data_IF_831686638217
#
_entry.id   IF_831686638217
#
_cell.length_a   1.000
_cell.length_b   1.000
_cell.length_c   1.000
_cell.angle_alpha   90.00
_cell.angle_beta   90.00
_cell.angle_gamma   90.00
#
_symmetry.space_group_name_H-M   'P 1'
#
loop_
_entity.id
_entity.type
_entity.pdbx_description
1 polymer ?
#
# COMPACT_ATOMS: atom_id res chain seq x y z
N UNK A 1 5.17 -48.42 -15.51
CA UNK A 1 3.68 -48.69 -15.68
C UNK A 1 3.83 -50.11 -15.11
N UNK A 2 2.38 -49.97 -14.01
CA UNK A 2 2.62 -51.24 -13.45
C UNK A 2 0.86 -51.76 -14.09
N UNK A 3 0.92 -53.23 -14.82
CA UNK A 3 0.15 -53.63 -15.03
C UNK A 3 -0.30 -54.86 -14.32
N UNK A 4 -1.69 -55.06 -14.38
CA UNK A 4 -2.33 -56.62 -13.79
C UNK A 4 -2.09 -57.54 -14.46
N UNK A 5 -1.31 -58.65 -14.21
CA UNK A 5 -1.43 -59.62 -14.37
C UNK A 5 -2.20 -60.76 -13.49
N UNK A 6 -2.36 -62.16 -14.54
CA UNK A 6 -3.11 -63.25 -13.43
C UNK A 6 -1.80 -63.54 -12.32
N UNK A 7 -0.68 -63.68 -12.28
CA UNK A 7 0.39 -63.63 -11.12
C UNK A 7 0.83 -62.40 -10.00
N UNK A 8 -0.20 -61.51 -10.49
CA UNK A 8 -0.03 -60.64 -9.77
C UNK A 8 0.56 -59.10 -10.00
N UNK A 9 0.65 -57.67 -9.76
CA UNK A 9 1.20 -56.77 -10.34
C UNK A 9 2.73 -57.07 -10.76
N UNK A 10 2.76 -57.16 -12.07
CA UNK A 10 3.94 -56.63 -12.34
C UNK A 10 4.94 -55.57 -12.93
N UNK A 11 5.77 -54.78 -12.56
CA UNK A 11 6.27 -53.64 -13.73
C UNK A 11 6.68 -54.05 -14.57
N UNK A 12 6.50 -52.99 -15.85
CA UNK A 12 6.22 -53.19 -17.31
C UNK A 12 7.48 -52.38 -17.50
N UNK A 13 8.80 -52.15 -18.07
CA UNK A 13 9.36 -51.27 -18.43
C UNK A 13 9.01 -50.09 -19.56
N UNK A 14 9.29 -48.85 -19.45
CA UNK A 14 8.41 -48.03 -20.67
C UNK A 14 9.03 -48.46 -21.93
N UNK A 15 8.27 -47.97 -23.19
CA UNK A 15 8.58 -48.75 -24.28
C UNK A 15 9.65 -47.86 -24.70
N UNK A 16 10.87 -48.32 -25.23
CA UNK A 16 11.98 -47.77 -25.92
C UNK A 16 11.54 -46.38 -26.62
N UNK A 17 10.31 -46.34 -27.64
CA UNK A 17 9.59 -45.68 -28.57
C UNK A 17 9.14 -44.29 -27.48
N UNK A 18 8.78 -44.78 -26.14
CA UNK A 18 8.12 -43.59 -25.64
C UNK A 18 9.46 -42.56 -24.88
N UNK A 19 10.39 -42.87 -24.69
CA UNK A 19 11.73 -42.23 -24.64
C UNK A 19 12.20 -40.14 -25.26
N UNK A 20 11.58 -40.92 -26.27
CA UNK A 20 11.85 -39.21 -26.77
C UNK A 20 10.54 -38.22 -26.93
N UNK A 21 9.59 -39.11 -26.58
CA UNK A 21 8.26 -38.27 -26.01
C UNK A 21 8.07 -37.85 -24.52
N UNK A 22 8.62 -38.75 -23.62
CA UNK A 22 8.80 -38.41 -22.31
C UNK A 22 10.03 -37.03 -22.52
N UNK A 23 11.21 -37.51 -22.51
CA UNK A 23 11.99 -36.21 -22.67
C UNK A 23 11.78 -35.34 -23.36
N UNK A 24 11.11 -35.08 -24.26
CA UNK A 24 10.39 -33.75 -24.81
C UNK A 24 9.52 -33.57 -24.21
N UNK A 25 8.48 -33.73 -23.51
CA UNK A 25 7.48 -33.45 -22.18
C UNK A 25 8.45 -32.76 -21.21
N UNK A 26 9.63 -34.34 -20.50
CA UNK A 26 10.43 -33.14 -19.70
C UNK A 26 11.05 -32.00 -19.71
N UNK A 27 11.64 -31.50 -21.03
CA UNK A 27 12.29 -30.82 -21.42
C UNK A 27 11.16 -29.15 -21.38
N UNK A 28 9.62 -29.51 -21.91
CA UNK A 28 8.66 -28.95 -22.01
C UNK A 28 8.64 -28.36 -20.54
N UNK A 29 8.10 -29.11 -19.68
CA UNK A 29 8.05 -29.18 -18.04
C UNK A 29 9.03 -28.07 -17.63
N UNK A 30 10.24 -28.58 -17.31
CA UNK A 30 11.66 -27.68 -17.31
C UNK A 30 11.38 -26.55 -17.57
N UNK A 31 11.48 -25.95 -18.76
CA UNK A 31 10.95 -24.58 -19.62
C UNK A 31 10.05 -23.92 -19.25
N UNK A 32 8.96 -24.74 -18.80
CA UNK A 32 7.70 -23.94 -17.89
C UNK A 32 7.85 -23.71 -16.49
N UNK A 33 8.65 -24.33 -15.84
CA UNK A 33 8.76 -24.16 -14.43
C UNK A 33 10.65 -22.88 -14.63
N UNK A 34 10.97 -22.96 -14.92
CA UNK A 34 12.17 -21.82 -14.93
C UNK A 34 11.47 -20.74 -15.38
N UNK A 35 10.76 -20.32 -16.80
CA UNK A 35 10.01 -19.75 -16.87
C UNK A 35 8.53 -18.85 -15.57
N UNK A 36 7.98 -19.86 -15.11
CA UNK A 36 7.31 -19.32 -14.34
C UNK A 36 8.34 -18.80 -13.13
N UNK A 37 9.53 -19.40 -12.89
CA UNK A 37 9.92 -18.85 -11.34
C UNK A 37 10.73 -17.64 -11.83
N UNK A 38 10.76 -17.37 -13.01
CA UNK A 38 11.76 -16.06 -13.27
C UNK A 38 10.71 -15.06 -13.35
N UNK A 39 9.48 -14.79 -14.53
CA UNK A 39 8.11 -14.39 -13.83
C UNK A 39 8.07 -14.08 -12.29
N UNK A 40 7.93 -14.58 -11.65
CA UNK A 40 7.75 -14.37 -10.23
C UNK A 40 8.85 -13.56 -9.73
N UNK A 41 9.83 -14.26 -10.07
CA UNK A 41 11.13 -13.37 -9.38
C UNK A 41 11.35 -11.75 -10.13
N UNK A 42 10.96 -11.78 -11.41
CA UNK A 42 10.83 -10.10 -12.07
C UNK A 42 9.26 -9.56 -11.20
N UNK A 43 8.53 -10.22 -11.25
CA UNK A 43 7.23 -9.28 -10.56
C UNK A 43 7.70 -8.90 -9.20
N UNK A 44 8.60 -9.68 -8.33
CA UNK A 44 8.81 -9.64 -6.99
C UNK A 44 9.77 -8.27 -7.08
N UNK A 45 10.71 -7.81 -8.00
CA UNK A 45 12.03 -7.21 -8.09
C UNK A 45 11.35 -5.95 -8.26
N UNK A 46 10.24 -6.09 -9.55
CA UNK A 46 9.63 -4.88 -9.84
C UNK A 46 8.48 -4.06 -8.52
N UNK A 47 8.10 -4.97 -7.86
CA UNK A 47 7.11 -4.24 -6.81
C UNK A 47 8.14 -3.94 -5.58
N UNK A 48 9.33 -4.45 -5.25
CA UNK A 48 10.14 -4.00 -4.26
C UNK A 48 10.74 -2.69 -4.81
N UNK A 49 10.78 -2.58 -6.20
CA UNK A 49 11.13 -1.15 -6.90
C UNK A 49 9.99 -0.16 -6.57
N UNK A 50 9.46 -0.33 -7.07
CA UNK A 50 7.88 0.33 -6.52
C UNK A 50 7.89 1.13 -5.44
N UNK A 51 7.74 -0.38 -4.66
CA UNK A 51 7.77 0.71 -2.98
C UNK A 51 8.71 1.12 -2.45
N UNK A 52 9.85 1.02 -3.26
CA UNK A 52 11.22 2.26 -2.54
C UNK A 52 10.61 3.36 -3.18
N UNK A 53 10.06 3.66 -4.23
CA UNK A 53 9.76 5.11 -4.72
C UNK A 53 8.62 5.52 -3.50
N UNK A 54 7.42 4.96 -2.87
CA UNK A 54 6.64 5.25 -2.19
C UNK A 54 7.90 5.65 -0.85
N UNK A 55 8.72 4.82 -0.23
CA UNK A 55 9.33 5.14 0.62
C UNK A 55 10.24 6.13 0.71
N UNK A 56 10.42 6.90 -0.69
CA UNK A 56 11.38 7.70 -0.68
C UNK A 56 10.83 8.80 -0.58
N UNK A 57 9.55 8.67 -1.02
CA UNK A 57 8.50 10.26 -1.18
C UNK A 57 8.04 10.25 0.23
N UNK A 58 8.02 9.41 1.21
CA UNK A 58 7.78 9.71 2.74
C UNK A 58 9.29 10.11 3.55
N UNK A 59 10.02 9.49 3.08
CA UNK A 59 11.48 9.76 3.81
C UNK A 59 11.55 11.09 3.93
N UNK A 60 11.38 12.03 2.36
CA UNK A 60 11.56 13.00 2.16
C UNK A 60 10.91 14.28 2.68
N UNK A 61 9.30 13.95 3.31
CA UNK A 61 8.30 14.51 4.07
C UNK A 61 8.60 14.28 5.55
N UNK A 62 9.36 13.69 6.13
CA UNK A 62 10.02 13.15 7.05
C UNK A 62 8.87 12.37 7.63
N UNK A 63 8.39 11.28 7.24
CA UNK A 63 7.45 10.56 8.01
C UNK A 63 8.65 9.33 7.68
N UNK A 64 7.91 8.20 8.62
CA UNK A 64 8.62 6.92 8.69
C UNK A 64 7.97 6.29 8.23
N UNK A 65 9.27 4.94 7.46
CA UNK A 65 8.47 3.81 6.62
C UNK A 65 7.36 3.13 7.50
N UNK A 66 7.32 3.17 8.67
CA UNK A 66 6.16 2.37 10.05
C UNK A 66 4.71 3.08 8.99
N UNK A 67 4.71 4.30 8.83
CA UNK A 67 3.69 5.01 8.25
C UNK A 67 3.06 4.45 6.59
N UNK A 68 3.48 3.97 6.09
CA UNK A 68 3.80 3.55 4.91
C UNK A 68 2.99 1.83 5.35
N UNK A 69 3.27 0.90 6.17
CA UNK A 69 3.40 0.05 6.54
C UNK A 69 1.52 -0.11 7.59
N UNK A 70 1.70 0.88 8.73
CA UNK A 70 0.71 0.59 9.08
C UNK A 70 -0.34 1.46 8.74
N UNK A 71 -0.66 2.59 7.60
CA UNK A 71 -1.66 2.59 6.90
C UNK A 71 -2.04 1.20 5.39
N UNK A 72 -1.30 0.50 5.07
CA UNK A 72 -1.50 -0.54 4.25
C UNK A 72 -1.89 -1.70 5.32
N UNK A 73 -1.46 -1.54 6.92
CA UNK A 73 -2.39 -3.01 7.13
C UNK A 73 -3.64 -2.26 7.79
N UNK A 74 -3.88 -1.03 8.03
CA UNK A 74 -5.32 -0.30 8.30
C UNK A 74 -6.10 -0.89 7.25
N UNK A 75 -5.75 -0.39 6.26
CA UNK A 75 -6.10 -0.67 4.81
C UNK A 75 -6.98 -2.23 4.34
N UNK A 76 -5.94 -3.06 4.52
CA UNK A 76 -6.17 -4.21 4.94
C UNK A 76 -7.06 -5.03 5.96
N UNK A 77 -7.35 -4.09 6.79
CA UNK A 77 -8.39 -4.64 8.25
C UNK A 77 -9.51 -3.95 7.55
N UNK A 78 -9.65 -3.08 7.10
CA UNK A 78 -11.13 -2.69 6.26
C UNK A 78 -11.39 -3.66 5.01
N UNK A 79 -10.77 -3.51 4.45
CA UNK A 79 -10.59 -4.65 2.83
C UNK A 79 -11.13 -5.90 3.52
N UNK A 80 -10.28 -6.56 4.53
CA UNK A 80 -11.04 -8.10 4.82
C UNK A 80 -12.34 -7.86 5.31
N UNK A 81 -12.86 -6.72 6.25
CA UNK A 81 -13.66 -7.09 6.90
C UNK A 81 -15.11 -6.60 6.02
N UNK A 82 -14.65 -5.84 4.54
CA UNK A 82 -15.33 -5.50 3.55
C UNK A 82 -15.62 -6.87 2.99
N UNK A 83 -15.17 -7.88 3.05
CA UNK A 83 -15.51 -8.99 2.30
C UNK A 83 -14.25 -9.09 0.67
N UNK A 84 -13.39 -8.52 0.38
CA UNK A 84 -12.50 -8.40 -0.39
C UNK A 84 -11.85 -9.60 -0.49
N UNK A 85 -11.55 -9.91 -1.92
CA UNK A 85 -10.59 -11.33 -2.40
C UNK A 85 -9.27 -10.90 -1.90
N UNK A 86 -8.30 -11.96 -2.29
CA UNK A 86 -6.77 -11.81 -1.96
C UNK A 86 -6.60 -10.60 -2.90
N UNK A 87 -6.92 -10.44 -4.34
CA UNK A 87 -6.71 -9.68 -5.48
C UNK A 87 -6.82 -7.96 -5.34
N UNK A 88 -8.04 -8.35 -4.67
CA UNK A 88 -8.35 -7.07 -4.48
C UNK A 88 -8.06 -6.06 -3.20
N UNK A 89 -7.17 -7.11 -1.68
CA UNK A 89 -6.82 -6.68 -0.87
C UNK A 89 -4.95 -6.41 -1.41
N UNK A 90 -4.61 -7.30 -2.11
CA UNK A 90 -3.66 -6.88 -2.74
C UNK A 90 -3.51 -5.25 -3.54
N UNK A 91 -4.64 -5.06 -4.32
CA UNK A 91 -4.58 -3.75 -5.14
C UNK A 91 -4.42 -3.23 -4.04
N UNK A 92 -5.49 -2.90 -2.96
CA UNK A 92 -5.25 -2.12 -1.73
C UNK A 92 -4.02 -1.87 -1.20
N UNK A 93 -4.02 -2.70 -1.02
CA UNK A 93 -2.14 -2.47 -0.20
C UNK A 93 -1.25 -1.74 -0.72
N UNK A 94 -1.02 -2.10 -2.41
CA UNK A 94 -0.02 -1.24 -3.06
C UNK A 94 -0.66 0.06 -3.14
N UNK A 95 -2.23 0.35 -3.41
CA UNK A 95 -2.72 1.70 -3.38
C UNK A 95 -2.74 2.60 -2.53
N UNK A 96 -2.45 1.98 -1.44
CA UNK A 96 -2.27 2.52 -0.03
C UNK A 96 -0.76 2.98 0.26
N UNK A 97 -0.09 2.37 0.03
CA UNK A 97 1.32 2.40 -0.07
C UNK A 97 2.06 3.26 -0.61
N UNK A 98 1.44 3.86 -1.83
CA UNK A 98 1.92 4.73 -2.92
C UNK A 98 0.91 5.65 -3.06
N UNK A 99 0.04 6.19 -1.88
CA UNK A 99 -0.73 7.55 -2.15
C UNK A 99 -0.23 8.76 -2.14
N UNK A 100 1.29 8.77 -1.24
CA UNK A 100 2.02 9.93 -1.86
C UNK A 100 2.87 10.36 -2.26
N UNK A 101 3.30 8.94 -3.12
CA UNK A 101 4.21 9.28 -4.06
C UNK A 101 4.78 10.75 -4.78
N UNK A 102 3.58 11.38 -4.85
CA UNK A 102 3.73 12.43 -5.87
C UNK A 102 4.32 13.95 -4.91
N UNK A 103 4.29 13.81 -3.63
CA UNK A 103 5.06 14.62 -2.77
C UNK A 103 6.62 14.72 -3.20
N UNK A 104 6.97 13.57 -4.22
CA UNK A 104 8.55 13.79 -4.74
C UNK A 104 8.35 14.94 -5.88
N UNK A 105 7.03 15.56 -6.23
CA UNK A 105 7.03 16.81 -7.30
C UNK A 105 7.16 17.94 -6.31
N UNK A 106 6.92 17.98 -4.96
CA UNK A 106 6.61 19.10 -4.13
C UNK A 106 7.51 19.83 -3.90
N UNK A 107 7.90 21.57 -4.19
CA UNK A 107 9.19 21.98 -3.48
C UNK A 107 9.70 22.18 -1.90
N UNK A 108 10.35 21.76 -1.87
CA UNK A 108 10.99 21.65 -0.39
C UNK A 108 10.62 23.05 0.71
N UNK A 109 10.66 23.88 0.11
CA UNK A 109 9.67 25.42 0.47
C UNK A 109 8.62 25.49 0.92
N UNK A 110 8.00 24.04 0.52
CA UNK A 110 6.61 24.17 0.80
C UNK A 110 6.44 22.66 1.63
N UNK A 111 6.78 22.07 1.03
CA UNK A 111 7.01 20.22 1.52
C UNK A 111 7.10 20.88 3.29
N UNK A 112 8.40 21.18 3.26
CA UNK A 112 8.79 21.53 4.82
C UNK A 112 8.45 23.20 5.51
N UNK A 113 7.57 23.60 4.88
CA UNK A 113 7.44 24.80 5.37
C UNK A 113 7.12 24.52 6.80
N UNK A 114 7.74 25.20 8.03
CA UNK A 114 7.21 25.38 9.10
C UNK A 114 6.05 26.27 9.44
N UNK A 115 4.89 25.52 9.85
CA UNK A 115 3.67 26.55 10.26
C UNK A 115 2.38 26.30 8.98
N UNK A 116 1.55 27.16 8.39
CA UNK A 116 0.46 27.10 7.44
C UNK A 116 0.98 27.75 6.60
N UNK A 117 0.27 26.79 5.47
CA UNK A 117 0.66 27.24 3.75
C UNK A 117 -0.28 28.51 3.42
N UNK A 118 0.01 29.25 2.85
CA UNK A 118 -1.32 30.53 2.25
C UNK A 118 -1.70 29.55 0.92
N UNK A 119 -2.96 30.15 0.37
CA UNK A 119 -3.52 29.61 -0.33
C UNK A 119 -2.64 29.09 -1.91
N UNK A 120 -1.94 29.78 -2.07
CA UNK A 120 -1.20 29.51 -3.14
C UNK A 120 -0.19 28.48 -3.38
N UNK A 121 0.48 28.23 -1.67
CA UNK A 121 1.17 27.14 -1.34
C UNK A 121 0.47 25.82 -1.50
N UNK A 122 -0.75 26.22 -0.78
CA UNK A 122 -1.79 24.73 -0.74
C UNK A 122 -2.14 24.28 -1.74
N UNK A 123 -2.59 25.38 -2.66
CA UNK A 123 -2.67 24.70 -4.38
C UNK A 123 -1.52 23.92 -4.50
N UNK A 124 -0.24 24.26 -4.30
CA UNK A 124 0.75 23.55 -4.73
C UNK A 124 1.17 22.34 -4.33
N UNK A 125 0.66 22.53 -2.91
CA UNK A 125 0.94 20.81 -2.00
C UNK A 125 -0.43 20.55 -2.62
N UNK A 126 -1.60 20.90 -3.40
CA UNK A 126 -2.23 19.47 -4.07
C UNK A 126 -2.05 19.25 -4.88
N UNK A 127 -1.03 19.61 -5.82
CA UNK A 127 -0.78 19.29 -7.29
C UNK A 127 -0.34 17.53 -7.11
N UNK A 128 0.37 17.07 -5.62
CA UNK A 128 0.57 15.84 -5.32
C UNK A 128 -0.15 14.61 -5.65
N UNK A 129 -1.09 15.09 -5.69
CA UNK A 129 -2.24 14.20 -6.09
C UNK A 129 -2.05 13.78 -7.66
N UNK A 130 -2.12 14.89 -8.46
CA UNK A 130 -1.95 14.54 -10.12
C UNK A 130 -0.63 14.44 -10.19
N UNK A 131 0.66 14.76 -9.51
CA UNK A 131 1.78 14.08 -10.02
C UNK A 131 2.17 12.77 -9.73
N UNK A 132 1.55 12.33 -8.15
CA UNK A 132 1.20 10.93 -7.76
C UNK A 132 0.63 9.85 -8.84
N UNK A 133 -0.37 10.27 -9.51
CA UNK A 133 -1.26 9.81 -10.65
C UNK A 133 -0.69 9.92 -11.69
N UNK A 134 0.40 10.96 -12.33
CA UNK A 134 1.30 10.85 -13.13
C UNK A 134 2.49 10.12 -13.25
N UNK A 135 3.03 9.66 -11.79
CA UNK A 135 4.04 8.99 -11.54
C UNK A 135 3.74 7.90 -11.87
N UNK A 136 2.59 7.07 -11.14
CA UNK A 136 1.92 6.17 -11.50
C UNK A 136 1.12 5.25 -12.57
N UNK A 137 1.40 6.16 -13.43
CA UNK A 137 0.32 6.02 -14.86
C UNK A 137 0.80 5.20 -15.54
N UNK A 138 -0.08 3.94 -15.72
CA UNK A 138 0.26 2.59 -16.23
C UNK A 138 -0.77 1.70 -16.78
N UNK A 139 -0.85 1.33 -18.43
CA UNK A 139 -2.25 1.04 -18.71
C UNK A 139 -2.51 -0.24 -18.68
N UNK A 140 -0.90 -1.20 -18.32
CA UNK A 140 -1.20 -2.54 -18.57
C UNK A 140 -1.28 -2.98 -16.64
N UNK A 141 -0.57 -2.65 -15.74
CA UNK A 141 -0.60 -3.55 -14.50
C UNK A 141 -1.66 -3.00 -13.77
N UNK A 142 -2.33 -3.78 -13.24
CA UNK A 142 -3.41 -3.45 -11.94
C UNK A 142 -2.72 -2.85 -10.99
N UNK A 143 -2.01 -3.17 -10.73
CA UNK A 143 -1.39 -2.49 -8.87
C UNK A 143 -1.14 -0.78 -9.27
N UNK A 144 -0.83 -0.75 -10.53
CA UNK A 144 0.19 0.88 -11.02
C UNK A 144 -1.61 1.59 -11.13
N UNK A 145 -2.14 1.10 -11.96
CA UNK A 145 -4.16 1.38 -11.72
C UNK A 145 -4.41 1.91 -10.58
N UNK A 146 -4.63 0.79 -9.44
CA UNK A 146 -4.99 0.80 -8.47
C UNK A 146 -4.39 2.02 -7.24
N UNK A 147 -2.75 2.07 -7.67
CA UNK A 147 -2.06 2.94 -6.97
C UNK A 147 -2.09 4.57 -7.48
N UNK A 148 -2.49 4.52 -8.43
CA UNK A 148 -2.96 5.95 -9.86
C UNK A 148 -4.41 6.51 -9.51
N UNK A 149 -5.15 5.40 -8.74
CA UNK A 149 -6.59 5.66 -8.68
C UNK A 149 -6.38 5.96 -7.57
N UNK A 150 -5.72 5.72 -5.95
CA UNK A 150 -5.72 6.20 -5.05
C UNK A 150 -4.56 7.46 -4.45
N UNK A 151 -3.83 7.70 -5.13
CA UNK A 151 -3.14 8.77 -5.70
C UNK A 151 -3.82 10.11 -5.87
N UNK A 152 -4.62 10.12 -6.89
CA UNK A 152 -5.61 10.76 -7.35
C UNK A 152 -7.03 10.89 -6.33
N UNK A 153 -7.23 10.18 -5.41
CA UNK A 153 -8.70 10.21 -4.54
C UNK A 153 -8.55 10.37 -2.95
N UNK A 154 -7.45 10.19 -2.52
CA UNK A 154 -7.08 10.17 -1.12
C UNK A 154 -7.13 11.26 -0.85
N UNK A 155 -7.32 12.37 -1.24
CA UNK A 155 -8.10 13.64 -0.12
C UNK A 155 -9.08 14.14 -0.97
N UNK A 156 -9.96 13.80 -2.14
CA UNK A 156 -11.47 12.99 -1.85
C UNK A 156 -12.08 13.40 -0.74
N UNK A 157 -13.21 13.81 -0.56
CA UNK A 157 -14.24 13.95 0.90
C UNK A 157 -15.49 14.02 0.55
N UNK A 158 -15.70 12.56 1.21
CA UNK A 158 -17.79 12.51 1.34
C UNK A 158 -18.77 13.16 0.78
N UNK A 159 -18.22 14.31 1.50
CA UNK A 159 -19.31 15.70 1.09
C UNK A 159 -18.99 16.76 -0.29
N UNK A 160 -18.09 16.14 -0.88
CA UNK A 160 -17.49 17.22 -2.32
C UNK A 160 -16.36 18.41 -2.21
N UNK A 161 -15.98 18.55 -0.86
CA UNK A 161 -15.29 19.49 -0.51
C UNK A 161 -13.63 19.12 -0.58
N UNK A 162 -13.59 17.90 -1.08
CA UNK A 162 -12.00 17.72 -1.54
C UNK A 162 -11.24 17.87 -2.65
N UNK A 163 -10.37 17.16 -3.27
CA UNK A 163 -9.17 17.55 -4.37
C UNK A 163 -8.98 16.32 -4.76
N UNK A 164 -8.17 16.61 -6.25
CA UNK A 164 -8.28 17.34 -6.87
C UNK A 164 -9.76 17.90 -7.63
N UNK A 165 -10.16 16.82 -7.93
CA UNK A 165 -11.82 16.48 -8.68
C UNK A 165 -12.94 17.01 -8.14
N UNK A 166 -13.46 17.36 -6.71
CA UNK A 166 -14.19 17.41 -5.89
C UNK A 166 -15.52 16.39 -6.15
N UNK A 167 -15.02 14.77 -6.08
CA UNK A 167 -15.55 13.94 -6.37
C UNK A 167 -16.65 13.72 -4.72
N UNK A 168 -17.97 13.13 -4.97
CA UNK A 168 -18.51 12.91 -3.62
C UNK A 168 -19.43 11.64 -3.48
N UNK A 169 -19.35 11.12 -2.19
CA UNK A 169 -20.13 10.04 -2.11
C UNK A 169 -19.29 8.80 -2.78
N UNK A 170 -20.08 8.06 -3.14
CA UNK A 170 -19.55 6.79 -3.71
C UNK A 170 -18.87 7.34 -5.23
N UNK A 171 -19.12 8.29 -5.91
CA UNK A 171 -18.03 8.78 -6.74
C UNK A 171 -16.71 8.51 -6.66
N UNK A 172 -16.02 8.57 -5.21
CA UNK A 172 -14.68 8.65 -4.83
C UNK A 172 -14.55 7.17 -5.23
N UNK A 173 -13.61 6.59 -5.48
CA UNK A 173 -13.45 4.88 -5.95
C UNK A 173 -12.79 4.75 -4.42
N UNK A 174 -13.38 3.40 -4.49
CA UNK A 174 -13.56 2.56 -2.55
C UNK A 174 -12.05 2.42 -2.43
N UNK A 175 -11.03 2.44 -3.18
CA UNK A 175 -9.61 1.99 -2.32
C UNK A 175 -9.15 3.76 -1.98
N UNK A 176 -9.72 4.88 -2.64
CA UNK A 176 -9.55 6.28 -2.22
C UNK A 176 -10.14 6.44 -1.32
N UNK A 177 -11.48 5.88 -0.30
CA UNK A 177 -12.22 6.32 0.56
C UNK A 177 -11.75 5.58 1.67
N UNK A 178 -11.35 4.49 1.12
CA UNK A 178 -10.23 3.71 2.73
C UNK A 178 -9.25 4.39 2.76
N UNK A 179 -7.88 4.50 2.27
CA UNK A 179 -7.04 5.17 1.96
C UNK A 179 -7.01 6.75 2.74
N UNK A 180 -7.73 7.51 2.28
CA UNK A 180 -8.30 8.32 2.92
C UNK A 180 -8.73 8.68 5.16
N UNK A 181 -9.40 7.91 5.05
CA UNK A 181 -9.60 7.37 6.47
C UNK A 181 -8.34 6.69 7.00
N UNK A 182 -7.44 5.63 6.64
CA UNK A 182 -6.94 5.72 7.55
C UNK A 182 -5.49 6.28 7.71
N UNK A 183 -5.13 6.67 6.33
CA UNK A 183 -3.82 7.79 6.63
C UNK A 183 -4.55 9.13 7.36
N UNK A 184 -5.76 9.36 7.72
CA UNK A 184 -5.74 10.46 8.76
C UNK A 184 -5.97 9.72 9.68
N UNK A 185 -6.48 8.37 10.35
CA UNK A 185 -6.43 7.53 11.54
C UNK A 185 -4.95 7.50 11.89
N UNK A 186 -3.97 6.86 11.01
CA UNK A 186 -2.55 7.19 11.23
C UNK A 186 -1.76 8.52 11.84
N UNK A 187 -2.35 9.47 11.19
CA UNK A 187 -2.28 10.88 11.31
C UNK A 187 -2.49 11.35 12.80
N UNK A 188 -3.20 10.93 13.00
CA UNK A 188 -4.21 11.73 14.16
C UNK A 188 -3.64 10.68 15.72
N UNK A 189 -3.50 8.87 15.56
CA UNK A 189 -3.22 8.07 16.71
C UNK A 189 -2.02 7.78 16.69
N UNK A 190 -0.70 8.21 15.49
CA UNK A 190 0.50 8.08 15.77
C UNK A 190 1.45 9.19 15.79
N UNK A 191 2.60 9.34 16.78
CA UNK A 191 3.57 9.94 16.74
C UNK A 191 4.22 10.72 15.77
N UNK A 192 4.24 11.73 15.38
CA UNK A 192 4.84 12.70 14.30
C UNK A 192 5.73 13.07 14.56
N UNK A 193 7.42 13.42 13.77
CA UNK A 193 8.36 14.59 14.16
C UNK A 193 7.85 15.67 14.94
N UNK A 194 6.69 16.23 14.52
CA UNK A 194 6.38 17.48 15.23
C UNK A 194 5.19 17.83 15.68
N UNK A 195 4.64 16.41 16.26
CA UNK A 195 3.38 16.17 17.39
C UNK A 195 3.24 14.91 17.85
N UNK A 196 2.78 15.37 19.30
CA UNK A 196 2.23 13.96 19.67
C UNK A 196 1.00 13.26 19.19
N UNK A 197 0.81 11.85 19.92
CA UNK A 197 -0.21 11.24 19.05
C UNK A 197 -1.57 12.03 19.94
N UNK A 198 -2.74 11.79 19.60
CA UNK A 198 -3.86 12.05 20.20
C UNK A 198 -4.20 11.17 21.03
N UNK A 199 -4.57 11.34 22.59
CA UNK A 199 -5.28 9.67 22.86
C UNK A 199 -6.17 9.23 22.01
N UNK A 200 -6.89 8.05 22.28
CA UNK A 200 -7.58 7.21 21.26
C UNK A 200 -8.95 7.68 21.22
N UNK A 201 -9.33 8.24 22.19
CA UNK A 201 -10.84 8.65 22.74
C UNK A 201 -10.87 9.87 21.75
N UNK A 202 -9.70 11.03 21.60
CA UNK A 202 -10.22 12.26 20.55
C UNK A 202 -10.04 11.60 19.20
N UNK A 203 -9.23 10.52 19.40
CA UNK A 203 -9.20 10.03 17.63
C UNK A 203 -10.61 9.87 17.29
N UNK A 204 -11.50 8.96 18.16
CA UNK A 204 -12.85 8.08 17.70
C UNK A 204 -13.54 9.87 17.84
N UNK A 205 -13.53 10.49 18.69
CA UNK A 205 -14.34 11.84 18.46
C UNK A 205 -14.08 12.36 17.08
N UNK A 206 -13.24 12.97 16.69
CA UNK A 206 -12.74 13.45 15.24
C UNK A 206 -13.20 12.38 14.16
N UNK A 207 -12.97 11.15 14.23
CA UNK A 207 -13.74 10.35 13.34
C UNK A 207 -15.45 10.31 13.22
N UNK A 208 -15.69 9.94 14.41
CA UNK A 208 -16.98 10.49 14.59
C UNK A 208 -17.65 11.78 13.85
N UNK A 209 -17.10 12.69 14.27
CA UNK A 209 -17.70 13.95 13.94
C UNK A 209 -17.53 14.66 12.01
N UNK A 210 -16.45 13.92 12.01
CA UNK A 210 -16.49 14.25 10.26
C UNK A 210 -16.83 12.92 9.77
N UNK A 211 -17.70 11.52 10.14
CA UNK A 211 -18.43 10.86 9.93
C UNK A 211 -19.37 11.43 8.66
N UNK A 212 -19.73 10.94 7.62
CA UNK A 212 -20.28 11.68 6.04
C UNK A 212 -20.29 12.70 5.63
N UNK A 213 -18.86 13.59 6.48
CA UNK A 213 -18.11 14.89 5.77
C UNK A 213 -17.03 14.37 5.17
N UNK A 214 -15.84 14.31 5.96
CA UNK A 214 -15.00 13.82 5.46
C UNK A 214 -15.00 12.34 4.99
N UNK A 215 -15.27 11.75 5.91
CA UNK A 215 -15.40 10.32 5.72
C UNK A 215 -16.40 9.82 5.16
N UNK A 216 -16.58 8.58 4.28
CA UNK A 216 -17.46 7.53 4.18
C UNK A 216 -18.18 6.79 5.51
N UNK A 217 -19.09 6.93 5.96
CA UNK A 217 -19.84 6.64 7.05
C UNK A 217 -19.93 4.98 7.48
N UNK A 218 -20.14 4.40 6.59
CA UNK A 218 -19.71 2.94 6.51
C UNK A 218 -18.17 2.35 7.05
N UNK A 219 -17.13 3.12 5.89
CA UNK A 219 -15.65 2.62 6.80
C UNK A 219 -15.36 3.61 8.31
N UNK A 220 -16.20 4.71 8.91
CA UNK A 220 -15.90 5.03 9.47
C UNK A 220 -16.22 4.14 10.46
N UNK A 221 -17.67 3.53 10.83
CA UNK A 221 -18.55 2.90 11.31
C UNK A 221 -17.56 1.45 11.51
N UNK A 222 -16.86 0.72 10.33
CA UNK A 222 -16.32 -0.55 10.60
C UNK A 222 -14.73 -0.53 10.91
N UNK A 223 -14.01 0.96 11.05
CA UNK A 223 -12.92 0.97 11.38
C UNK A 223 -13.23 1.07 13.41
N UNK A 224 -14.56 2.01 13.72
CA UNK A 224 -14.30 2.02 14.90
C UNK A 224 -14.99 0.45 15.49
N UNK A 225 -15.68 0.08 14.94
CA UNK A 225 -15.90 -1.67 15.43
C UNK A 225 -14.69 -2.92 15.67
N UNK A 226 -13.89 -1.88 14.76
CA UNK A 226 -12.41 -2.98 14.67
C UNK A 226 -10.98 -2.20 15.35
N UNK A 227 -11.67 -1.54 16.32
CA UNK A 227 -10.62 -0.37 16.98
C UNK A 227 -9.27 -1.28 17.64
N UNK A 228 -9.61 -2.13 18.20
CA UNK A 228 -8.96 -3.14 18.89
C UNK A 228 -7.88 -3.74 18.34
N UNK A 229 -8.06 -4.11 16.56
CA UNK A 229 -7.24 -4.16 15.51
C UNK A 229 -6.43 -3.73 15.17
N UNK A 230 -7.18 -2.65 15.02
CA UNK A 230 -6.33 -1.18 14.48
C UNK A 230 -5.47 -0.85 15.68
N UNK A 231 -5.79 -0.75 16.93
CA UNK A 231 -4.83 0.35 17.75
C UNK A 231 -3.67 -1.30 17.75
N UNK A 232 -3.90 -2.47 17.87
CA UNK A 232 -2.82 -3.24 17.94
C UNK A 232 -1.54 -3.62 16.46
N UNK A 233 -2.11 -3.01 15.64
CA UNK A 233 -1.61 -2.21 13.98
C UNK A 233 -0.47 -1.26 14.16
N UNK A 234 -1.07 -0.08 15.05
CA UNK A 234 -0.56 0.95 15.27
C UNK A 234 1.08 0.74 16.21
N UNK A 235 0.20 -0.15 17.61
CA UNK A 235 1.31 -0.44 18.67
C UNK A 235 2.10 -1.09 18.21
N UNK A 236 2.07 -2.49 17.08
CA UNK A 236 3.15 -3.14 16.68
C UNK A 236 3.75 -2.55 15.28
N UNK A 237 3.80 -1.68 14.89
CA UNK A 237 4.25 -0.94 13.57
C UNK A 237 4.76 0.70 14.27
N UNK A 238 4.81 0.56 15.89
CA UNK A 238 5.25 1.76 16.53
C UNK A 238 6.62 2.49 16.27
N UNK A 239 6.27 3.61 16.16
CA UNK A 239 7.88 4.68 15.44
C UNK A 239 8.55 4.73 17.28
N UNK A 240 9.94 4.29 16.76
CA UNK A 240 10.64 4.61 17.96
C UNK A 240 11.69 6.00 17.83
N UNK A 241 12.30 5.95 18.74
CA UNK A 241 12.73 7.58 18.74
C UNK A 241 14.16 7.29 18.14
N UNK A 242 14.65 6.12 17.91
CA UNK A 242 15.91 6.11 16.83
C UNK A 242 15.45 6.60 15.08
N UNK A 243 14.07 5.85 15.01
CA UNK A 243 13.24 6.61 13.79
C UNK A 243 13.43 7.77 13.66
N UNK A 244 13.18 8.87 14.61
CA UNK A 244 12.92 9.78 14.18
C UNK A 244 14.60 10.87 14.32
N UNK A 245 15.09 10.41 15.45
CA UNK A 245 16.51 10.68 15.59
C UNK A 245 17.38 11.25 13.99
N UNK A 246 17.17 9.26 12.94
CA UNK A 246 17.31 9.43 11.83
C UNK A 246 17.31 10.71 10.97
N UNK A 247 16.11 11.39 11.06
CA UNK A 247 15.40 12.74 10.35
C UNK A 247 16.18 13.79 10.87
N UNK A 248 16.41 13.86 12.20
CA UNK A 248 17.08 15.06 12.73
C UNK A 248 18.47 15.05 12.43
N UNK A 249 19.21 13.87 12.48
CA UNK A 249 20.59 13.93 12.05
C UNK A 249 21.28 13.18 11.65
N UNK A 250 21.59 13.14 9.88
CA UNK A 250 22.07 12.28 9.01
C UNK A 250 23.27 11.28 9.72
N UNK A 251 24.33 11.60 10.49
CA UNK A 251 25.20 11.37 10.83
C UNK A 251 25.32 10.10 11.61
N UNK A 252 23.93 10.19 12.13
CA UNK A 252 23.57 8.80 12.81
C UNK A 252 23.34 7.69 12.07
N UNK A 253 22.99 7.96 10.50
CA UNK A 253 22.85 7.14 9.80
C UNK A 253 24.39 5.51 9.37
N UNK A 254 24.28 4.96 9.49
CA UNK A 254 25.32 3.83 9.72
C UNK A 254 25.65 2.95 8.62
N UNK A 255 26.29 2.72 7.71
CA UNK A 255 26.26 1.51 6.93
C UNK A 255 25.69 0.43 7.23
N UNK A 256 25.64 -0.02 8.79
CA UNK A 256 25.01 -0.81 8.54
C UNK A 256 23.94 -1.14 9.03
N UNK A 257 23.26 0.24 9.10
CA UNK A 257 21.57 0.30 8.39
C UNK A 257 21.45 0.16 7.40
N UNK A 258 22.01 0.00 6.43
CA UNK A 258 21.68 0.16 4.81
C UNK A 258 22.19 -1.39 4.34
N UNK A 259 22.97 -2.09 4.81
CA UNK A 259 23.27 -3.21 4.61
C UNK A 259 23.14 -4.67 5.13
#
# INVERSE_FOLDING_TARGET
ATRETPEGRRVVPFDPMCLPVVGALASQAAVAIVNAKLTMALQKSWLDSVLRLGLAAEYRDKETANHITRVSEYALLLGRNLGMDKNGLELLRWGAAMHDTGKLGIPDSILHKPGMLSPEERATMEYHTLIGALILKGDSNPILKASQSVALTHHERWDGNGYPRKLAGEAIPLFGRITALVDVFDALSSRRVYKPAFAMEKVVQILGEERGRHFDPTLVDLLLDNLEEADAIRTTHADTEADFEKFRNYSLLKIEDVL
#
